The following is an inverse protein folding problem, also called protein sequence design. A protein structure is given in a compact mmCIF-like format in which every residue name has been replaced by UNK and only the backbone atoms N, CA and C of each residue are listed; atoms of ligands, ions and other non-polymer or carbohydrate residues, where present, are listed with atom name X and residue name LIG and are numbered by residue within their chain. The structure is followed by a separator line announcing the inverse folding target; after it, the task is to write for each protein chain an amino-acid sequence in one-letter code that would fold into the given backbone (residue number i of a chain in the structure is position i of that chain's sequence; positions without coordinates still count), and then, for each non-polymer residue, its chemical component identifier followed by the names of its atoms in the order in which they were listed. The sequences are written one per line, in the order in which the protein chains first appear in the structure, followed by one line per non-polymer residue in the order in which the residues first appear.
data_IF_469552517451
#
_entry.id   IF_469552517451
#
_cell.length_a   1.000
_cell.length_b   1.000
_cell.length_c   1.000
_cell.angle_alpha   90.00
_cell.angle_beta   90.00
_cell.angle_gamma   90.00
#
_symmetry.space_group_name_H-M   'P 1'
#
loop_
_entity.id
_entity.type
_entity.pdbx_description
1 polymer ?
#
# COMPACT_ATOMS: atom_id res chain seq x y z
N UNK A 1 14.92 18.55 -8.60
CA UNK A 1 14.39 17.47 -7.46
C UNK A 1 14.44 18.08 -6.15
N UNK A 2 13.21 17.30 -5.40
CA UNK A 2 13.00 17.61 -4.25
C UNK A 2 14.06 16.35 -3.62
N UNK A 3 15.42 16.52 -2.59
CA UNK A 3 15.75 15.81 -1.76
C UNK A 3 15.41 15.44 -0.14
N UNK A 4 15.84 14.85 0.51
CA UNK A 4 15.56 15.25 2.06
C UNK A 4 16.02 15.87 2.95
N UNK A 5 17.02 16.72 2.57
CA UNK A 5 17.39 17.91 3.28
C UNK A 5 16.04 18.99 3.05
N UNK A 6 15.35 19.07 1.77
CA UNK A 6 14.38 20.00 1.64
C UNK A 6 12.71 19.61 2.85
N UNK A 7 12.87 18.54 4.17
CA UNK A 7 12.25 18.39 4.86
C UNK A 7 12.20 19.25 6.30
N UNK A 8 10.83 19.39 6.27
CA UNK A 8 11.30 20.80 7.98
C UNK A 8 11.70 20.41 8.96
N UNK A 9 10.85 19.30 9.02
CA UNK A 9 10.80 18.33 10.29
C UNK A 9 10.30 16.67 10.02
N UNK A 10 10.62 15.58 10.65
CA UNK A 10 9.92 14.71 10.76
C UNK A 10 10.51 13.80 12.19
N UNK A 11 9.39 13.12 12.64
CA UNK A 11 10.14 12.01 13.81
C UNK A 11 9.38 11.03 13.57
N UNK A 12 9.64 9.68 13.88
CA UNK A 12 8.99 8.54 14.16
C UNK A 12 9.29 8.20 15.65
N UNK A 13 7.92 7.71 16.04
CA UNK A 13 7.55 7.48 18.09
C UNK A 13 6.95 5.89 17.96
N UNK A 14 7.33 5.28 18.84
CA UNK A 14 7.26 3.79 19.18
C UNK A 14 6.27 4.36 20.18
N UNK A 15 5.05 4.45 19.81
CA UNK A 15 3.66 4.32 21.32
C UNK A 15 3.60 2.74 21.56
N UNK A 16 3.23 2.81 23.04
CA UNK A 16 2.44 1.76 23.53
C UNK A 16 0.92 1.56 23.25
N UNK A 17 0.23 0.67 23.30
CA UNK A 17 -1.34 0.15 23.44
C UNK A 17 -1.85 1.27 24.35
N UNK A 18 -1.40 1.94 25.19
CA UNK A 18 -1.83 3.07 26.26
C UNK A 18 -1.64 4.42 25.89
N UNK A 19 -0.40 4.52 24.40
CA UNK A 19 -0.45 5.70 23.85
C UNK A 19 0.82 6.92 24.35
N UNK A 20 1.90 5.81 25.35
CA UNK A 20 3.05 6.77 25.69
C UNK A 20 3.88 6.04 24.69
N UNK A 21 4.88 7.59 24.58
CA UNK A 21 5.83 7.17 23.85
C UNK A 21 7.18 6.46 24.46
N UNK A 22 7.73 5.54 23.97
CA UNK A 22 8.74 4.41 24.35
C UNK A 22 9.90 4.63 23.59
N UNK A 23 9.91 5.65 22.85
CA UNK A 23 11.15 6.12 22.16
C UNK A 23 10.67 7.08 20.45
N UNK A 24 11.46 7.37 20.78
CA UNK A 24 11.29 8.51 19.76
C UNK A 24 13.07 8.89 18.70
N UNK A 25 12.67 8.85 17.31
CA UNK A 25 13.64 9.29 16.70
C UNK A 25 13.40 10.11 15.87
N UNK A 26 14.50 11.32 15.65
CA UNK A 26 13.89 12.80 14.91
C UNK A 26 14.84 12.44 13.52
N UNK A 27 14.37 13.09 12.56
CA UNK A 27 14.82 12.98 11.43
C UNK A 27 15.24 14.50 11.55
N UNK A 28 16.77 14.81 11.52
CA UNK A 28 17.62 15.94 10.96
C UNK A 28 17.43 16.51 9.90
N UNK A 29 17.28 17.12 9.18
CA UNK A 29 17.31 17.49 7.62
C UNK A 29 18.86 17.62 7.26
N UNK A 30 19.42 18.44 8.21
CA UNK A 30 20.64 18.98 7.55
C UNK A 30 21.76 17.20 7.72
N UNK A 31 21.30 16.16 8.32
CA UNK A 31 22.14 14.98 8.03
C UNK A 31 21.95 14.40 6.89
N UNK A 32 21.11 14.91 5.77
CA UNK A 32 20.96 14.87 4.56
C UNK A 32 21.49 15.72 3.28
N UNK A 33 21.76 15.66 2.05
CA UNK A 33 22.42 16.73 1.34
C UNK A 33 22.29 15.92 -0.06
N UNK A 34 22.19 15.39 -0.43
CA UNK A 34 21.40 14.63 -2.40
C UNK A 34 20.40 13.42 -1.89
N UNK A 35 20.45 13.10 -1.19
CA UNK A 35 19.17 11.78 -0.81
C UNK A 35 18.22 12.13 -0.77
N UNK A 36 17.44 11.07 -2.39
CA UNK A 36 16.22 11.09 -2.69
C UNK A 36 15.34 10.24 -1.61
N UNK A 37 16.00 9.36 -1.22
CA UNK A 37 14.78 8.55 0.23
C UNK A 37 15.80 7.76 1.02
N UNK A 38 15.20 7.53 2.24
CA UNK A 38 15.63 7.39 3.26
C UNK A 38 15.15 6.42 4.26
N UNK A 39 15.99 5.30 4.30
CA UNK A 39 15.03 4.31 5.48
C UNK A 39 15.71 4.80 6.95
N UNK A 40 14.70 5.32 7.33
CA UNK A 40 14.27 5.46 8.62
C UNK A 40 14.54 4.30 9.95
N UNK A 41 13.96 3.23 9.88
CA UNK A 41 13.72 2.53 10.83
C UNK A 41 13.63 0.62 10.14
N UNK A 42 14.46 -0.06 11.09
CA UNK A 42 14.25 -1.27 11.33
C UNK A 42 13.55 -2.17 11.44
N UNK A 43 12.66 -3.12 11.42
CA UNK A 43 12.11 -3.74 12.48
C UNK A 43 12.19 -5.26 11.87
N UNK A 44 13.14 -6.30 12.79
CA UNK A 44 13.37 -7.44 12.80
C UNK A 44 13.10 -8.65 13.68
N UNK A 45 13.15 -9.76 13.14
CA UNK A 45 12.96 -10.98 14.90
C UNK A 45 14.07 -11.34 14.72
N UNK A 46 14.56 -11.49 16.45
CA UNK A 46 16.16 -12.34 16.56
C UNK A 46 16.09 -12.66 17.62
N UNK A 47 16.61 -13.94 18.16
CA UNK A 47 16.32 -14.48 19.59
C UNK A 47 15.16 -14.79 19.96
N UNK A 48 14.04 -14.83 19.32
CA UNK A 48 12.61 -15.22 19.64
C UNK A 48 11.99 -13.46 20.46
N UNK A 49 12.77 -12.91 19.68
CA UNK A 49 12.75 -11.09 20.02
C UNK A 49 12.19 -10.37 18.55
N UNK A 50 11.30 -9.59 18.65
CA UNK A 50 11.04 -8.29 17.91
C UNK A 50 12.17 -7.04 18.25
N UNK A 51 12.68 -6.62 17.12
CA UNK A 51 13.85 -5.45 17.60
C UNK A 51 13.36 -4.39 16.44
N UNK A 52 13.67 -3.68 16.84
CA UNK A 52 13.89 -2.54 16.45
C UNK A 52 15.04 -1.69 16.14
N UNK A 53 15.84 -1.03 15.10
CA UNK A 53 17.13 -0.37 14.82
C UNK A 53 16.02 1.21 14.29
N UNK A 54 16.93 2.18 15.14
CA UNK A 54 17.04 3.62 13.85
C UNK A 54 18.17 3.20 13.06
N UNK A 55 17.73 3.66 11.68
CA UNK A 55 18.90 3.26 10.67
C UNK A 55 19.40 4.70 10.36
N UNK A 56 18.46 5.71 9.68
CA UNK A 56 19.10 6.92 9.38
C UNK A 56 19.61 6.62 7.71
N UNK A 57 19.29 6.04 7.08
CA UNK A 57 20.42 5.52 5.71
C UNK A 57 19.99 6.32 4.94
N UNK A 58 20.37 7.03 3.79
CA UNK A 58 20.06 7.90 2.72
C UNK A 58 20.40 7.33 1.85
N UNK A 59 19.62 7.50 0.00
CA UNK A 59 20.15 7.05 -0.90
C UNK A 59 19.88 7.99 -1.52
N UNK A 60 21.17 8.40 -2.33
CA UNK A 60 21.29 9.40 -3.70
C UNK A 60 20.26 9.01 -5.22
N UNK A 61 20.26 7.88 -5.09
CA UNK A 61 19.21 7.31 -6.47
C UNK A 61 18.31 7.07 -5.95
N UNK A 62 17.51 7.85 -4.80
CA UNK A 62 16.26 7.76 -4.50
C UNK A 62 15.58 6.19 -4.53
N UNK A 63 14.04 5.91 -4.58
CA UNK A 63 13.43 4.58 -4.48
C UNK A 63 14.16 3.31 -4.74
N UNK A 64 14.93 3.61 -6.30
CA UNK A 64 15.69 2.75 -7.26
C UNK A 64 16.69 1.74 -6.14
N UNK A 65 17.82 3.22 -5.51
CA UNK A 65 18.71 2.72 -4.87
C UNK A 65 18.34 1.95 -3.77
N UNK A 66 17.42 2.07 -3.24
CA UNK A 66 16.96 1.68 -1.79
C UNK A 66 16.47 0.43 -2.54
N UNK A 67 15.05 0.20 -3.74
CA UNK A 67 15.25 -1.36 -3.83
C UNK A 67 16.23 -1.90 -4.27
N UNK A 68 17.56 -1.86 -4.82
CA UNK A 68 18.54 -2.51 -5.04
C UNK A 68 19.46 -2.95 -3.85
N UNK A 69 19.26 -2.24 -2.88
CA UNK A 69 19.97 -2.19 -1.67
C UNK A 69 19.14 -3.65 -0.67
N UNK A 70 17.79 -3.45 -1.04
CA UNK A 70 17.07 -5.10 -0.35
C UNK A 70 17.71 -6.11 -1.83
N UNK A 71 18.00 -6.21 -2.38
CA UNK A 71 18.45 -7.05 -3.46
C UNK A 71 16.90 -7.45 -4.54
N UNK A 72 16.15 -6.09 -4.66
CA UNK A 72 15.18 -6.18 -6.08
C UNK A 72 16.12 -5.46 -7.13
N UNK A 73 15.36 -5.99 -8.46
CA UNK A 73 16.23 -5.86 -9.53
C UNK A 73 15.13 -4.72 -10.13
N UNK A 74 16.04 -3.33 -10.53
CA UNK A 74 14.83 -2.51 -10.80
C UNK A 74 15.78 -2.64 -12.69
N UNK A 75 14.52 -3.05 -13.40
CA UNK A 75 15.01 -3.02 -14.95
C UNK A 75 15.23 -1.46 -15.42
N UNK A 76 16.49 -1.36 -15.42
CA UNK A 76 16.47 -0.36 -16.44
C UNK A 76 16.06 -0.23 -17.68
N UNK A 77 15.09 -0.04 -18.56
CA UNK A 77 15.08 0.26 -19.87
C UNK A 77 16.00 1.44 -20.29
N UNK A 78 17.15 1.50 -20.60
CA UNK A 78 17.88 2.12 -21.30
C UNK A 78 17.51 2.66 -22.71
N UNK A 79 16.05 2.82 -23.12
CA UNK A 79 15.71 4.12 -24.45
C UNK A 79 15.38 5.01 -24.48
N UNK A 80 15.79 5.82 -25.70
CA UNK A 80 15.58 6.97 -25.56
C UNK A 80 14.85 7.73 -25.01
N UNK A 81 14.69 8.91 -24.49
CA UNK A 81 13.53 9.63 -23.85
C UNK A 81 12.27 9.91 -24.76
N UNK A 82 12.20 9.76 -26.25
CA UNK A 82 11.40 9.70 -26.88
C UNK A 82 9.77 8.46 -26.33
N UNK A 83 10.36 7.24 -26.21
CA UNK A 83 9.81 6.16 -26.26
C UNK A 83 9.09 5.58 -25.04
N UNK A 84 10.00 5.87 -23.79
CA UNK A 84 9.34 5.81 -22.37
C UNK A 84 7.95 6.34 -21.98
N UNK A 85 7.88 8.04 -22.51
CA UNK A 85 7.00 8.90 -22.49
C UNK A 85 5.66 8.50 -22.89
N UNK A 86 5.72 7.84 -24.01
CA UNK A 86 4.79 7.06 -24.99
C UNK A 86 3.89 6.37 -24.49
N UNK A 87 4.68 5.13 -23.47
CA UNK A 87 4.21 3.75 -23.50
C UNK A 87 3.83 4.20 -21.94
N UNK A 88 4.27 5.27 -21.06
CA UNK A 88 3.36 5.56 -19.97
C UNK A 88 2.28 6.08 -19.85
N UNK A 89 2.01 7.21 -21.07
CA UNK A 89 0.90 7.87 -21.56
C UNK A 89 -0.10 6.37 -21.92
N UNK A 90 0.15 5.79 -22.81
CA UNK A 90 -0.40 4.72 -23.39
C UNK A 90 -0.88 3.77 -22.21
N UNK A 91 -0.28 3.64 -21.36
CA UNK A 91 -0.48 2.76 -20.38
C UNK A 91 -1.36 3.52 -19.06
N UNK A 92 -1.62 5.01 -18.72
CA UNK A 92 -2.30 5.25 -18.19
C UNK A 92 -3.84 5.59 -19.10
N UNK A 93 -3.90 5.89 -20.41
CA UNK A 93 -5.03 6.00 -21.34
C UNK A 93 -5.58 4.22 -21.14
N UNK A 94 -5.05 3.39 -21.05
CA UNK A 94 -5.79 2.15 -21.24
C UNK A 94 -5.99 1.58 -19.47
N UNK A 95 -6.00 2.24 -18.96
CA UNK A 95 -6.43 2.43 -17.13
C UNK A 95 -7.79 3.36 -17.02
N UNK A 96 -7.38 4.53 -17.52
CA UNK A 96 -8.78 5.34 -17.64
C UNK A 96 -9.99 5.13 -18.37
N UNK A 97 -9.58 4.16 -19.69
CA UNK A 97 -10.40 4.01 -20.74
C UNK A 97 -11.45 3.11 -20.03
N UNK A 98 -10.30 1.81 -19.05
CA UNK A 98 -11.06 0.54 -19.04
C UNK A 98 -12.22 1.07 -17.79
N UNK A 99 -11.11 2.13 -16.71
CA UNK A 99 -12.37 2.45 -15.80
C UNK A 99 -13.71 3.24 -15.63
N UNK A 100 -13.08 4.31 -16.94
CA UNK A 100 -14.41 5.03 -17.16
C UNK A 100 -15.67 4.17 -18.27
N UNK A 101 -15.17 2.75 -18.91
CA UNK A 101 -16.79 1.93 -19.40
C UNK A 101 -17.07 1.17 -18.12
N UNK A 102 -16.44 0.56 -17.22
CA UNK A 102 -16.77 -0.13 -15.66
C UNK A 102 -17.37 0.66 -14.71
N UNK A 103 -16.43 1.44 -14.46
CA UNK A 103 -16.67 2.27 -13.15
C UNK A 103 -16.33 3.77 -13.20
N UNK A 104 -17.33 4.11 -13.63
CA UNK A 104 -17.22 5.70 -14.04
C UNK A 104 -17.23 6.97 -13.13
N UNK A 105 -17.63 6.36 -11.83
CA UNK A 105 -17.55 7.27 -10.38
C UNK A 105 -16.03 6.98 -10.03
N UNK A 106 -14.91 6.31 -10.21
CA UNK A 106 -13.61 6.27 -10.42
C UNK A 106 -12.91 7.16 -10.88
N UNK A 107 -13.22 7.77 -11.86
CA UNK A 107 -12.18 7.84 -12.70
C UNK A 107 -11.50 9.57 -12.40
N UNK A 108 -11.92 10.28 -11.15
CA UNK A 108 -11.74 11.30 -10.78
C UNK A 108 -10.39 10.76 -9.72
N UNK A 109 -10.80 9.65 -8.99
CA UNK A 109 -9.87 9.47 -8.48
C UNK A 109 -8.37 8.43 -8.87
N UNK A 110 -8.89 7.94 -9.56
CA UNK A 110 -7.92 7.02 -10.70
C UNK A 110 -7.22 8.17 -11.49
N UNK A 111 -7.73 9.14 -11.79
CA UNK A 111 -6.48 10.12 -12.51
C UNK A 111 -5.67 10.83 -11.48
N UNK A 112 -6.39 11.25 -10.09
CA UNK A 112 -5.43 11.57 -9.06
C UNK A 112 -4.41 10.83 -8.79
N UNK A 113 -4.77 9.22 -8.64
CA UNK A 113 -3.78 8.46 -8.23
C UNK A 113 -2.39 8.24 -9.23
N UNK A 114 -2.98 8.28 -10.49
CA UNK A 114 -1.60 7.98 -11.96
C UNK A 114 -1.01 9.26 -11.72
N UNK A 115 -1.37 10.25 -11.19
CA UNK A 115 -0.83 11.28 -11.44
C UNK A 115 0.44 11.65 -10.20
N UNK A 116 -0.14 10.96 -9.00
CA UNK A 116 0.55 10.44 -8.01
C UNK A 116 1.63 9.39 -7.84
N UNK A 117 1.49 8.59 -8.90
CA UNK A 117 1.87 7.44 -9.06
C UNK A 117 3.49 7.95 -9.95
N UNK A 118 3.01 8.91 -11.29
CA UNK A 118 3.87 9.18 -12.02
C UNK A 118 4.77 10.46 -11.12
N UNK A 119 4.29 11.39 -10.55
CA UNK A 119 5.10 12.05 -9.79
C UNK A 119 6.22 11.31 -8.65
N UNK A 120 5.68 10.18 -8.20
CA UNK A 120 7.31 9.49 -7.43
C UNK A 120 7.58 8.00 -8.36
N UNK A 121 7.45 8.18 -9.98
CA UNK A 121 8.45 6.98 -10.58
C UNK A 121 7.81 5.84 -10.43
N UNK A 122 6.77 5.53 -9.68
CA UNK A 122 6.36 4.56 -9.62
C UNK A 122 4.56 3.76 -10.75
N UNK A 123 4.57 4.24 -11.93
CA UNK A 123 4.06 4.40 -13.26
C UNK A 123 4.62 2.50 -13.79
N UNK A 124 5.90 2.40 -14.11
CA UNK A 124 6.51 1.45 -14.06
C UNK A 124 6.62 -0.04 -13.09
N UNK A 125 6.35 0.00 -12.24
CA UNK A 125 6.87 -0.38 -10.94
C UNK A 125 5.47 -1.72 -10.62
N UNK A 126 5.77 -3.13 -10.52
CA UNK A 126 5.08 -4.13 -10.65
C UNK A 126 4.73 -4.72 -9.49
N UNK A 127 3.53 -4.58 -8.22
CA UNK A 127 3.41 -5.58 -7.60
C UNK A 127 2.17 -6.45 -7.38
N UNK A 128 2.05 -7.20 -6.45
CA UNK A 128 0.63 -7.97 -6.47
C UNK A 128 0.26 -6.44 -5.07
N UNK A 129 -0.79 -6.54 -4.92
CA UNK A 129 -1.91 -5.44 -3.71
C UNK A 129 -2.41 -6.86 -3.47
N UNK A 130 -2.06 -6.33 -1.83
CA UNK A 130 -3.15 -7.25 -0.92
C UNK A 130 -4.13 -6.01 0.18
N UNK A 131 -4.99 -6.34 0.42
CA UNK A 131 -5.69 -5.41 1.45
C UNK A 131 -6.41 -6.66 2.56
N UNK A 132 -5.94 -5.58 3.83
CA UNK A 132 -6.58 -6.58 5.47
C UNK A 132 -7.18 -5.56 6.02
N UNK A 133 -8.21 -6.20 5.97
CA UNK A 133 -9.55 -5.44 6.31
C UNK A 133 -9.86 -5.84 7.97
N UNK A 134 -9.37 -4.92 8.96
CA UNK A 134 -10.20 -5.20 10.23
C UNK A 134 -11.53 -5.35 10.39
N UNK A 135 -12.04 -6.26 10.76
CA UNK A 135 -13.49 -6.55 10.99
C UNK A 135 -13.41 -6.80 12.82
N UNK A 136 -13.00 -6.29 13.39
CA UNK A 136 -13.12 -6.11 14.92
C UNK A 136 -14.56 -5.39 14.97
N UNK A 137 -15.18 -5.48 16.17
CA UNK A 137 -16.72 -5.03 16.75
C UNK A 137 -16.46 -3.25 16.38
N UNK A 138 -15.64 -2.73 16.95
CA UNK A 138 -15.24 -1.30 16.72
C UNK A 138 -14.92 -1.03 15.63
N UNK A 139 -15.02 -1.45 14.36
CA UNK A 139 -15.16 -1.03 12.80
C UNK A 139 -16.12 -1.33 12.32
N UNK A 140 -17.74 -1.31 13.11
CA UNK A 140 -18.83 -1.27 12.89
C UNK A 140 -19.35 -0.58 12.43
N UNK A 141 -19.04 1.17 13.09
CA UNK A 141 -19.58 1.98 12.49
C UNK A 141 -19.02 2.49 11.06
N UNK A 142 -17.90 1.74 10.83
CA UNK A 142 -17.24 2.66 9.28
C UNK A 142 -17.33 1.62 8.04
N UNK A 143 -17.71 0.01 8.44
CA UNK A 143 -18.34 -0.52 7.55
C UNK A 143 -20.26 -0.31 7.26
N UNK A 144 -21.09 0.12 8.23
CA UNK A 144 -22.06 0.89 8.08
C UNK A 144 -22.42 2.31 7.53
N UNK A 145 -21.40 3.18 7.47
CA UNK A 145 -21.16 4.29 7.04
C UNK A 145 -20.76 3.82 5.61
N UNK A 146 -20.42 3.01 5.18
CA UNK A 146 -19.55 2.78 4.12
C UNK A 146 -18.34 3.25 3.74
N UNK A 147 -17.67 3.90 4.65
CA UNK A 147 -16.02 4.03 4.80
C UNK A 147 -14.91 2.83 4.60
N UNK A 148 -15.40 1.81 4.80
CA UNK A 148 -14.55 0.51 4.62
C UNK A 148 -14.50 0.44 2.54
N UNK A 149 -15.57 0.58 2.02
CA UNK A 149 -15.95 0.28 0.69
C UNK A 149 -15.45 1.53 0.23
N UNK A 150 -15.14 3.07 0.65
CA UNK A 150 -14.15 4.02 0.02
C UNK A 150 -12.48 3.25 0.17
N UNK A 151 -12.51 2.73 0.79
CA UNK A 151 -11.21 2.57 1.32
C UNK A 151 -11.08 1.45 -0.40
N UNK A 152 -11.64 0.78 -0.35
CA UNK A 152 -11.56 -0.03 -1.60
C UNK A 152 -11.45 0.73 -2.55
N UNK A 153 -12.34 1.46 -2.93
CA UNK A 153 -12.25 2.62 -4.47
C UNK A 153 -10.66 2.74 -4.33
N UNK A 154 -10.44 3.15 -3.74
CA UNK A 154 -9.12 4.11 -2.93
C UNK A 154 -8.00 3.34 -4.08
N UNK A 155 -8.14 2.16 -3.44
CA UNK A 155 -7.30 1.37 -3.82
C UNK A 155 -6.55 0.50 -4.89
N UNK A 156 -8.12 0.60 -5.73
CA UNK A 156 -8.31 0.05 -6.84
C UNK A 156 -7.41 0.99 -8.10
N UNK A 157 -6.79 1.82 -8.36
CA UNK A 157 -6.28 2.35 -9.09
C UNK A 157 -4.91 2.05 -8.93
N UNK A 158 -4.65 1.91 -7.65
CA UNK A 158 -2.81 1.16 -7.64
C UNK A 158 -3.26 -0.36 -7.86
N UNK A 159 -3.90 -1.18 -7.62
CA UNK A 159 -4.14 -2.38 -8.25
C UNK A 159 -4.04 -2.55 -10.17
N UNK A 160 -4.92 -1.69 -10.44
CA UNK A 160 -4.84 -1.52 -11.77
C UNK A 160 -3.90 -1.20 -12.73
N UNK A 161 -2.40 -0.29 -11.83
CA UNK A 161 -1.25 0.09 -12.23
C UNK A 161 -0.29 -1.02 -11.85
N UNK A 162 -0.59 -1.37 -10.60
CA UNK A 162 0.45 -2.55 -10.28
C UNK A 162 0.79 -3.83 -10.77
N UNK A 163 -0.81 -4.72 -11.04
CA UNK A 163 -1.38 -5.94 -10.84
C UNK A 163 -1.14 -5.42 -12.50
N UNK A 164 -0.79 -6.94 -12.96
CA UNK A 164 -1.06 -7.35 -14.44
C UNK A 164 -2.66 -7.37 -14.61
N UNK A 165 -3.33 -8.38 -13.65
CA UNK A 165 -4.80 -8.30 -14.18
C UNK A 165 -5.61 -7.16 -13.12
N UNK A 166 -5.39 -6.99 -12.54
CA UNK A 166 -5.55 -5.40 -12.23
C UNK A 166 -6.85 -5.59 -11.40
N UNK A 167 -6.41 -6.63 -9.93
CA UNK A 167 -7.31 -6.98 -9.33
C UNK A 167 -6.02 -6.78 -8.36
N UNK A 168 -6.70 -6.89 -6.70
CA UNK A 168 -6.21 -7.53 -5.70
C UNK A 168 -6.71 -8.14 -4.56
N UNK A 169 -5.76 -8.87 -3.93
CA UNK A 169 -6.00 -10.05 -2.84
C UNK A 169 -6.61 -9.34 -1.55
N UNK A 170 -7.81 -9.84 -1.04
CA UNK A 170 -8.34 -9.29 0.01
C UNK A 170 -9.09 -10.07 1.33
N UNK A 171 -8.67 -10.20 2.30
CA UNK A 171 -8.74 -10.93 3.76
C UNK A 171 -9.42 -9.77 4.42
N UNK A 172 -10.21 -10.29 5.26
CA UNK A 172 -11.05 -9.66 6.47
C UNK A 172 -10.19 -10.23 8.24
N UNK A 173 -10.12 -9.80 9.00
CA UNK A 173 -9.82 -10.12 10.18
C UNK A 173 -10.75 -9.63 11.48
N UNK A 174 -10.96 -10.55 12.45
CA UNK A 174 -10.92 -10.17 13.78
C UNK A 174 -10.71 -11.18 15.07
N UNK A 175 -11.06 -12.00 15.16
CA UNK A 175 -10.81 -13.65 15.46
C UNK A 175 -9.50 -14.31 15.28
N UNK A 176 -10.57 -14.05 13.73
CA UNK A 176 -9.91 -15.40 12.44
C UNK A 176 -9.55 -14.39 11.28
N UNK A 177 -8.30 -15.04 10.57
CA UNK A 177 -8.16 -14.57 9.30
C UNK A 177 -9.75 -15.49 8.32
N UNK A 178 -10.04 -14.28 7.78
CA UNK A 178 -11.20 -14.44 6.45
C UNK A 178 -10.58 -14.08 5.09
N UNK A 179 -10.07 -15.24 4.41
CA UNK A 179 -9.83 -15.07 2.63
C UNK A 179 -11.55 -14.74 2.48
N UNK A 180 -11.41 -13.31 1.36
CA UNK A 180 -12.33 -13.08 0.55
C UNK A 180 -12.21 -13.25 -0.61
N UNK A 181 -12.68 -13.05 -1.64
CA UNK A 181 -12.49 -12.92 -3.06
C UNK A 181 -11.27 -11.83 -3.32
N UNK A 182 -10.95 -11.96 -4.49
CA UNK A 182 -10.21 -10.88 -4.92
C UNK A 182 -11.43 -9.78 -5.53
N UNK A 183 -10.77 -8.46 -5.34
CA UNK A 183 -11.09 -7.12 -5.55
C UNK A 183 -10.97 -6.76 -7.48
N UNK A 184 -11.91 -7.02 -8.32
CA UNK A 184 -11.96 -6.39 -9.25
C UNK A 184 -12.57 -5.23 -9.65
N UNK A 185 -12.50 -4.03 -10.67
CA UNK A 185 -13.79 -3.56 -11.28
C UNK A 185 -14.95 -3.91 -11.50
N UNK A 186 -14.98 -4.99 -11.87
CA UNK A 186 -16.32 -5.97 -11.78
C UNK A 186 -17.18 -6.03 -10.57
N UNK A 187 -16.39 -6.56 -9.58
CA UNK A 187 -17.22 -6.85 -7.85
C UNK A 187 -16.80 -5.47 -7.07
N UNK A 188 -16.19 -4.68 -7.34
CA UNK A 188 -15.84 -2.97 -6.75
C UNK A 188 -16.96 -2.73 -5.80
N UNK A 189 -18.02 -2.35 -7.13
CA UNK A 189 -19.14 -1.27 -6.41
C UNK A 189 -19.84 -1.65 -5.29
N UNK A 190 -20.28 -2.92 -4.98
CA UNK A 190 -21.05 -3.57 -3.94
C UNK A 190 -20.14 -4.03 -3.04
N UNK A 191 -18.78 -4.47 -2.78
CA UNK A 191 -17.84 -5.35 -2.55
C UNK A 191 -18.31 -5.98 -1.50
N UNK A 192 -18.34 -4.73 -0.46
CA UNK A 192 -18.27 -5.02 1.14
C UNK A 192 -19.81 -5.18 1.54
N UNK A 193 -20.74 -5.12 0.89
CA UNK A 193 -22.05 -5.67 0.55
C UNK A 193 -22.41 -6.80 0.10
N UNK A 194 -22.23 -7.43 -0.73
CA UNK A 194 -22.38 -8.45 -1.34
C UNK A 194 -21.78 -9.71 -1.35
N UNK A 195 -19.91 -9.54 -0.63
CA UNK A 195 -18.63 -10.66 -1.11
C UNK A 195 -19.11 -11.21 0.03
N UNK A 196 -19.00 -13.03 -0.03
CA UNK A 196 -19.63 -13.86 0.90
C UNK A 196 -20.91 -13.89 1.60
N UNK A 197 -21.72 -13.10 1.01
CA UNK A 197 -23.14 -12.61 1.38
C UNK A 197 -23.88 -11.10 2.19
N UNK A 198 -22.31 -10.56 2.00
CA UNK A 198 -22.02 -9.00 2.77
C UNK A 198 -21.22 -9.39 4.54
N UNK A 199 -20.83 -7.99 4.43
CA UNK A 199 -19.75 -7.96 5.35
C UNK A 199 -20.11 -8.50 6.82
N UNK A 200 -21.74 -8.60 6.78
CA UNK A 200 -22.76 -8.75 8.26
C UNK A 200 -22.66 -10.18 8.29
N UNK A 201 -22.26 -11.14 7.15
CA UNK A 201 -21.75 -12.52 7.32
C UNK A 201 -21.18 -13.09 7.25
N UNK A 202 -20.11 -12.21 7.02
CA UNK A 202 -18.55 -12.71 7.60
C UNK A 202 -17.64 -13.70 8.94
N UNK A 203 -17.53 -14.28 8.33
CA UNK A 203 -17.42 -15.42 9.62
C UNK A 203 -15.90 -15.14 10.18
N UNK A 204 -15.47 -14.21 10.54
CA UNK A 204 -14.11 -14.01 11.11
C UNK A 204 -13.87 -13.80 12.69
N UNK A 205 -15.15 -13.76 13.36
CA UNK A 205 -15.36 -13.62 14.57
C UNK A 205 -15.64 -12.00 15.04
N UNK A 206 -16.01 -11.53 16.01
CA UNK A 206 -15.89 -10.22 16.14
C UNK A 206 -15.64 -9.79 17.79
N UNK A 207 -14.79 -10.81 18.22
CA UNK A 207 -14.58 -10.60 19.46
C UNK A 207 -13.52 -9.90 19.72
N UNK A 208 -11.85 -9.93 19.58
CA UNK A 208 -10.60 -8.70 19.57
C UNK A 208 -10.27 -8.99 18.00
N UNK A 209 -8.98 -8.14 18.10
CA UNK A 209 -8.11 -7.88 17.18
C UNK A 209 -7.04 -9.27 17.16
N UNK A 210 -6.95 -9.86 15.74
CA UNK A 210 -6.09 -10.85 15.83
C UNK A 210 -4.98 -10.78 14.36
N UNK A 211 -4.22 -9.69 14.36
CA UNK A 211 -3.19 -9.50 13.37
C UNK A 211 -2.46 -10.31 12.79
N UNK A 212 -1.87 -11.02 13.75
CA UNK A 212 -0.79 -11.90 13.49
C UNK A 212 -0.96 -13.06 12.60
N UNK A 213 -2.60 -13.76 13.03
CA UNK A 213 -2.75 -14.38 12.53
C UNK A 213 -3.03 -14.12 10.51
N UNK A 214 -4.08 -13.12 10.58
CA UNK A 214 -4.43 -12.98 8.79
C UNK A 214 -2.63 -12.55 7.96
N UNK A 215 -1.86 -11.65 9.16
CA UNK A 215 -0.39 -11.88 8.32
C UNK A 215 0.07 -12.99 8.02
N UNK A 216 0.17 -13.66 8.89
CA UNK A 216 1.02 -15.09 8.81
C UNK A 216 0.18 -15.64 7.36
N UNK A 217 -1.12 -15.90 7.10
CA UNK A 217 -2.16 -16.08 6.22
C UNK A 217 -1.65 -15.77 4.85
N UNK A 218 -1.37 -14.30 4.88
CA UNK A 218 -1.02 -13.38 3.76
C UNK A 218 0.22 -13.73 3.47
N UNK A 219 0.91 -13.71 4.39
CA UNK A 219 2.48 -14.30 3.90
C UNK A 219 2.54 -15.42 3.23
N UNK A 220 1.96 -16.59 3.86
CA UNK A 220 1.75 -17.92 3.03
C UNK A 220 1.41 -17.97 1.52
N UNK A 221 0.27 -16.66 1.56
CA UNK A 221 -0.28 -16.79 0.29
C UNK A 221 0.65 -16.43 -0.77
N UNK A 222 1.93 -15.57 -0.45
CA UNK A 222 2.60 -14.97 -1.23
C UNK A 222 3.85 -15.52 -1.42
N UNK A 223 4.30 -16.24 -0.60
CA UNK A 223 5.69 -17.17 -0.67
C UNK A 223 5.20 -18.41 -1.54
#
# INVERSE_FOLDING_TARGET
QATMQNIQSGQISLVNQQGEVLANYQLNPSNFSQEKAVMLIEIYFKNDLWRIAAIGQGFNGGLKALVRHFGGEVTENISSPTNTASKLDLKKKVILDKVEKIAPYLVDITKKSLISLEKNNLLDIKARVALVLDYSGSMSQQYKSGEVQQVLNRIMPLALNFDDDGSFECWAFAEKALRLNDVSLDNLNSYIASEQGGYKKWNAGAGYNNEPAVLEEVLHYFI
#
